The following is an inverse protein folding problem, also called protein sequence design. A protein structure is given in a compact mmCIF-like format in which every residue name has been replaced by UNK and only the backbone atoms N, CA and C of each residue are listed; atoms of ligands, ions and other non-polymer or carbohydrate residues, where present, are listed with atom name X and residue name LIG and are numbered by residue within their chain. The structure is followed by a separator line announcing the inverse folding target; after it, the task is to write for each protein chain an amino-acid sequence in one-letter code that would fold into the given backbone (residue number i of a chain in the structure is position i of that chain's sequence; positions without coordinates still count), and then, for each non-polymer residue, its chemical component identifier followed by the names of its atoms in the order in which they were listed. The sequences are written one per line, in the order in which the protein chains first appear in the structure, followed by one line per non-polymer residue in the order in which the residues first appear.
data_IF_448029259831
#
_entry.id   IF_448029259831
#
_cell.length_a   1.000
_cell.length_b   1.000
_cell.length_c   1.000
_cell.angle_alpha   90.00
_cell.angle_beta   90.00
_cell.angle_gamma   90.00
#
_symmetry.space_group_name_H-M   'P 1'
#
loop_
_entity.id
_entity.type
_entity.pdbx_description
1 polymer ?
#
# COMPACT_ATOMS: atom_id res chain seq x y z
N UNK A 1 -30.60 7.47 14.68
CA UNK A 1 -29.81 7.13 13.51
C UNK A 1 -28.25 7.38 14.32
N UNK A 2 -27.74 5.86 14.94
CA UNK A 2 -26.27 5.67 15.58
C UNK A 2 -25.70 5.56 14.17
N UNK A 3 -24.90 6.94 13.90
CA UNK A 3 -23.98 6.65 13.16
C UNK A 3 -22.50 6.02 13.05
N UNK A 4 -22.01 5.59 12.17
CA UNK A 4 -20.41 5.30 11.99
C UNK A 4 -19.86 6.15 12.94
N UNK A 5 -18.82 5.46 13.90
CA UNK A 5 -17.94 7.09 14.25
C UNK A 5 -16.55 5.94 14.19
N UNK A 6 -15.60 7.49 14.44
CA UNK A 6 -13.93 6.57 14.71
C UNK A 6 -13.21 7.33 14.91
N UNK A 7 -11.90 7.25 15.70
CA UNK A 7 -10.96 7.67 16.77
C UNK A 7 -10.08 7.57 16.36
N UNK A 8 -9.08 8.13 16.47
CA UNK A 8 -7.42 7.68 15.96
C UNK A 8 -6.52 8.12 17.34
N UNK A 9 -6.24 6.90 18.08
CA UNK A 9 -5.05 7.27 18.90
C UNK A 9 -4.08 6.95 18.77
N UNK A 10 -2.60 7.87 19.85
CA UNK A 10 -1.38 7.83 19.17
C UNK A 10 -0.84 8.65 17.77
N UNK A 11 0.51 8.80 17.83
CA UNK A 11 1.05 9.69 17.51
C UNK A 11 1.41 9.05 16.22
N UNK A 12 1.57 10.18 15.08
CA UNK A 12 2.05 9.67 13.46
C UNK A 12 3.20 9.90 13.19
N UNK A 13 3.93 8.97 13.07
CA UNK A 13 5.52 8.97 13.01
C UNK A 13 5.83 10.37 12.13
N UNK A 14 7.05 11.05 11.98
CA UNK A 14 7.84 11.43 10.63
C UNK A 14 8.19 10.62 9.70
N UNK A 15 7.67 11.07 8.99
CA UNK A 15 7.36 10.05 7.65
C UNK A 15 8.57 10.72 6.64
N UNK A 16 9.80 11.67 7.25
CA UNK A 16 10.83 11.50 6.78
C UNK A 16 11.91 11.35 6.78
N UNK A 17 11.22 9.94 8.01
CA UNK A 17 12.60 9.31 8.56
C UNK A 17 13.62 8.09 7.80
N UNK A 18 14.52 8.25 7.40
CA UNK A 18 15.08 7.70 6.42
C UNK A 18 14.67 5.94 6.44
N UNK A 19 14.81 5.14 5.13
CA UNK A 19 14.18 3.86 5.49
C UNK A 19 14.71 2.34 5.97
N UNK A 20 16.05 2.71 6.44
CA UNK A 20 17.05 1.88 7.56
C UNK A 20 16.37 2.11 9.21
N UNK A 21 15.92 3.31 9.31
CA UNK A 21 15.58 3.80 10.59
C UNK A 21 13.70 3.38 10.86
N UNK A 22 13.06 3.03 9.92
CA UNK A 22 11.53 2.42 9.51
C UNK A 22 11.54 1.20 10.16
N UNK A 23 10.67 1.16 10.85
CA UNK A 23 10.17 -0.51 12.05
C UNK A 23 8.61 -0.61 11.35
N UNK A 24 8.46 -1.31 10.47
CA UNK A 24 7.28 -1.88 9.94
C UNK A 24 6.49 -2.20 10.74
N UNK A 25 6.62 -3.09 11.75
CA UNK A 25 6.05 -3.86 12.75
C UNK A 25 5.82 -2.98 13.73
N UNK A 26 5.96 -1.63 13.72
CA UNK A 26 5.79 -0.89 14.66
C UNK A 26 4.21 -0.12 15.03
N UNK A 27 3.12 -0.17 15.81
CA UNK A 27 2.27 0.40 15.94
C UNK A 27 2.55 1.71 16.13
N UNK A 28 2.22 2.78 15.22
CA UNK A 28 2.23 4.04 15.88
C UNK A 28 0.79 4.56 16.29
N UNK A 29 0.03 4.23 15.69
CA UNK A 29 -1.64 5.03 15.54
C UNK A 29 -2.26 3.70 15.47
N UNK A 30 -3.48 3.94 16.73
CA UNK A 30 -4.61 3.04 16.43
C UNK A 30 -6.13 3.63 16.05
N UNK A 31 -6.58 3.13 15.19
CA UNK A 31 -7.74 3.93 14.75
C UNK A 31 -9.06 2.62 14.72
N UNK A 32 -9.55 3.16 16.15
CA UNK A 32 -10.79 2.87 16.27
C UNK A 32 -12.34 2.90 15.68
N UNK A 33 -13.09 1.94 14.97
CA UNK A 33 -13.77 2.22 14.57
C UNK A 33 -15.26 1.53 14.88
N UNK A 34 -16.23 2.29 15.30
CA UNK A 34 -17.58 1.83 15.88
C UNK A 34 -18.48 1.95 15.10
N UNK A 35 -18.91 0.55 14.52
CA UNK A 35 -20.00 -0.13 13.85
C UNK A 35 -21.62 1.02 13.70
N UNK A 36 -22.38 1.55 12.76
CA UNK A 36 -23.27 2.02 13.56
C UNK A 36 -24.66 1.12 13.42
N UNK A 37 -25.09 1.04 14.43
CA UNK A 37 -26.38 0.89 14.82
C UNK A 37 -27.67 1.00 13.98
N UNK A 38 -28.04 0.00 13.74
CA UNK A 38 -29.99 0.17 12.40
C UNK A 38 -30.65 0.95 14.06
N UNK A 39 -31.44 2.36 13.28
CA UNK A 39 -33.04 3.13 14.36
C UNK A 39 -33.74 2.25 13.37
N UNK A 40 -34.48 1.74 14.46
CA UNK A 40 -35.82 1.27 14.55
C UNK A 40 -37.19 2.04 14.85
N UNK A 41 -38.18 2.48 14.25
CA UNK A 41 -39.23 3.02 13.86
C UNK A 41 -40.35 2.54 13.89
N UNK A 42 -41.33 2.79 14.02
CA UNK A 42 -42.61 2.77 14.43
C UNK A 42 -43.06 4.11 13.77
N UNK A 43 -44.31 3.47 12.51
CA UNK A 43 -45.20 4.24 11.87
C UNK A 43 -46.23 4.34 12.63
N UNK A 44 -46.16 5.03 13.69
CA UNK A 44 -47.75 5.77 14.17
C UNK A 44 -48.95 6.32 13.92
N UNK A 45 -48.68 6.65 12.98
CA UNK A 45 -50.00 7.18 11.77
C UNK A 45 -51.02 6.26 11.48
N UNK A 46 -49.90 5.00 10.64
CA UNK A 46 -50.15 3.46 10.44
C UNK A 46 -50.66 2.57 11.61
N UNK A 47 -49.98 2.51 12.87
CA UNK A 47 -50.64 1.71 13.65
C UNK A 47 -52.01 2.36 14.54
N UNK A 48 -51.76 3.71 14.66
CA UNK A 48 -53.09 4.58 14.90
C UNK A 48 -54.52 3.73 14.21
N UNK A 49 -54.30 3.97 12.94
CA UNK A 49 -55.60 3.81 11.64
C UNK A 49 -55.55 2.42 11.89
N UNK A 50 -54.69 1.37 12.09
CA UNK A 50 -54.97 -0.04 12.32
C UNK A 50 -55.82 -0.27 13.50
N UNK A 51 -55.32 0.88 14.74
CA UNK A 51 -56.10 0.45 16.12
C UNK A 51 -57.46 0.75 15.78
N UNK A 52 -57.59 1.85 15.49
CA UNK A 52 -59.06 2.39 14.82
C UNK A 52 -59.89 1.51 14.13
N UNK A 53 -59.11 0.91 13.01
CA UNK A 53 -60.28 -0.26 12.24
C UNK A 53 -60.56 -1.04 13.28
N UNK A 54 -59.29 -1.90 13.62
CA UNK A 54 -59.69 -3.24 14.86
C UNK A 54 -60.76 -2.90 15.59
N UNK A 55 -60.45 -1.88 16.45
CA UNK A 55 -61.26 -1.27 17.40
C UNK A 55 -63.58 -1.04 16.24
N UNK A 56 -63.33 -0.57 15.02
CA UNK A 56 -64.53 -0.38 14.49
C UNK A 56 -64.92 -1.72 14.53
N UNK A 57 -64.05 -2.78 13.92
CA UNK A 57 -64.28 -4.75 13.25
C UNK A 57 -64.36 -5.01 14.74
N UNK A 58 -64.58 -4.55 15.68
CA UNK A 58 -64.09 -6.03 16.93
C UNK A 58 -62.53 -6.76 17.00
N UNK A 59 -61.57 -6.57 16.07
CA UNK A 59 -60.58 -7.14 16.55
C UNK A 59 -59.86 -6.86 17.49
N UNK A 60 -59.30 -7.88 18.32
CA UNK A 60 -58.38 -7.51 19.28
C UNK A 60 -57.24 -7.41 19.40
N UNK A 61 -56.27 -7.76 18.01
CA UNK A 61 -54.80 -7.55 17.65
C UNK A 61 -54.55 -6.94 16.37
N UNK A 62 -54.17 -5.90 16.85
CA UNK A 62 -52.74 -5.53 16.01
C UNK A 62 -51.79 -5.40 16.13
N UNK A 63 -51.45 -5.64 14.88
CA UNK A 63 -49.55 -6.00 14.55
C UNK A 63 -48.67 -4.92 14.23
N UNK A 64 -47.80 -4.03 14.54
CA UNK A 64 -47.73 -2.41 14.58
C UNK A 64 -46.42 -3.31 13.19
N UNK A 65 -45.92 -2.58 12.22
CA UNK A 65 -44.97 -2.55 11.88
C UNK A 65 -43.60 -2.12 12.08
N UNK A 66 -42.74 -2.74 12.07
CA UNK A 66 -41.27 -1.96 12.47
C UNK A 66 -40.42 -1.35 11.43
N UNK A 67 -40.41 -0.13 11.26
CA UNK A 67 -39.52 0.38 9.95
C UNK A 67 -37.76 0.10 10.75
N UNK A 68 -36.91 -0.26 9.89
CA UNK A 68 -35.52 -0.52 10.06
C UNK A 68 -34.78 0.46 9.07
N UNK A 69 -33.87 1.63 9.73
CA UNK A 69 -33.37 2.14 8.90
C UNK A 69 -31.36 1.91 9.05
N UNK A 70 -30.90 1.38 7.99
CA UNK A 70 -29.51 0.93 8.64
C UNK A 70 -28.62 2.54 8.41
N UNK A 71 -27.80 2.33 8.95
CA UNK A 71 -26.52 3.17 9.65
C UNK A 71 -26.07 3.48 8.39
N UNK A 72 -25.93 4.64 7.56
CA UNK A 72 -24.90 4.80 6.66
C UNK A 72 -23.85 4.39 6.93
N UNK A 73 -22.82 3.56 5.65
CA UNK A 73 -21.77 3.01 5.64
C UNK A 73 -20.56 3.88 5.92
N UNK A 74 -19.08 3.55 6.99
CA UNK A 74 -18.56 4.54 6.81
C UNK A 74 -17.57 4.31 5.26
N UNK A 75 -17.14 5.58 4.86
CA UNK A 75 -16.82 6.15 3.63
C UNK A 75 -14.66 5.29 4.16
N UNK A 76 -14.73 4.31 3.94
CA UNK A 76 -12.84 3.99 3.96
C UNK A 76 -12.19 4.72 3.11
N UNK A 77 -12.37 4.98 1.95
CA UNK A 77 -11.52 5.88 1.06
C UNK A 77 -11.54 7.16 0.98
N UNK A 78 -12.17 7.40 1.58
CA UNK A 78 -12.43 8.95 2.16
C UNK A 78 -11.13 9.21 3.55
N UNK A 79 -11.80 7.85 4.31
CA UNK A 79 -10.97 7.88 5.50
C UNK A 79 -8.95 7.49 5.45
N UNK A 80 -9.03 6.68 4.42
CA UNK A 80 -7.66 6.69 4.01
C UNK A 80 -6.99 7.49 3.12
N UNK A 81 -7.52 8.51 2.26
CA UNK A 81 -7.26 9.50 1.71
C UNK A 81 -6.78 10.71 2.17
N UNK A 82 -7.17 10.55 3.74
CA UNK A 82 -7.45 11.69 4.79
C UNK A 82 -5.77 11.22 5.88
N UNK A 83 -5.98 10.06 6.27
CA UNK A 83 -5.02 9.64 6.96
C UNK A 83 -3.97 8.56 6.98
N UNK A 84 -4.08 8.52 5.52
CA UNK A 84 -3.11 7.38 5.20
C UNK A 84 -1.94 7.80 3.69
N UNK A 85 -0.77 7.12 3.34
CA UNK A 85 0.15 7.40 2.56
C UNK A 85 0.36 6.28 1.58
N UNK A 86 0.15 6.66 0.33
CA UNK A 86 0.47 5.20 -0.44
C UNK A 86 2.07 4.74 -0.34
N UNK A 87 2.52 3.47 -0.49
CA UNK A 87 3.86 3.79 -0.95
C UNK A 87 4.15 3.31 -2.02
N UNK A 88 5.00 3.57 -2.45
CA UNK A 88 5.35 3.75 -4.13
C UNK A 88 6.92 3.06 -3.90
N UNK A 89 6.88 2.13 -4.93
CA UNK A 89 7.76 1.36 -5.13
C UNK A 89 8.79 1.93 -5.69
N UNK A 90 10.22 1.01 -5.82
CA UNK A 90 11.16 1.17 -6.79
C UNK A 90 11.02 1.15 -7.75
N UNK A 91 11.74 2.01 -8.31
CA UNK A 91 11.90 1.77 -10.47
C UNK A 91 12.66 2.25 -10.56
N UNK A 92 13.23 1.26 -11.78
CA UNK A 92 14.35 0.68 -12.30
C UNK A 92 14.08 1.66 -13.98
N UNK A 93 15.34 2.69 -14.24
CA UNK A 93 15.00 3.17 -15.68
C UNK A 93 15.47 2.26 -16.46
N UNK A 94 14.95 1.56 -17.28
CA UNK A 94 15.15 0.45 -18.41
C UNK A 94 16.45 1.30 -19.69
N UNK A 95 16.30 2.91 -19.16
CA UNK A 95 17.55 3.24 -20.18
C UNK A 95 18.79 3.23 -19.94
N UNK A 96 19.15 4.18 -18.41
CA UNK A 96 19.93 4.44 -17.54
C UNK A 96 20.56 3.59 -16.89
N UNK A 97 19.88 2.64 -16.56
CA UNK A 97 19.70 1.62 -15.67
C UNK A 97 20.09 1.79 -13.69
N UNK A 98 19.31 3.52 -13.94
CA UNK A 98 19.18 3.74 -12.53
C UNK A 98 18.35 3.54 -11.74
N UNK A 99 18.13 2.97 -10.62
CA UNK A 99 17.45 3.17 -9.85
C UNK A 99 16.63 4.25 -8.90
N UNK A 100 15.74 4.55 -9.26
CA UNK A 100 15.10 5.50 -7.84
C UNK A 100 14.50 4.81 -6.77
N UNK A 101 14.56 5.38 -5.98
CA UNK A 101 14.22 4.57 -4.27
C UNK A 101 12.96 5.01 -4.37
N UNK A 102 12.51 3.81 -3.24
CA UNK A 102 10.89 3.45 -2.92
C UNK A 102 10.90 4.85 -1.95
N UNK A 103 9.46 5.04 -1.48
CA UNK A 103 9.17 5.52 -0.62
C UNK A 103 7.80 4.68 0.25
N UNK A 104 8.19 4.59 1.72
CA UNK A 104 7.14 4.11 2.28
C UNK A 104 6.28 4.35 2.74
N UNK A 105 4.94 4.07 2.75
CA UNK A 105 3.41 4.53 2.72
C UNK A 105 3.28 4.44 4.41
N UNK A 106 2.28 5.26 4.70
CA UNK A 106 1.87 5.05 6.32
C UNK A 106 0.44 5.17 6.17
N UNK A 107 0.07 4.30 7.12
CA UNK A 107 -1.46 3.73 7.07
C UNK A 107 -2.01 2.50 7.76
N UNK A 108 -3.20 1.73 7.15
CA UNK A 108 -3.73 0.18 7.40
C UNK A 108 -4.08 -0.38 6.31
N UNK A 109 -4.04 -1.18 6.08
CA UNK A 109 -4.32 -2.51 4.77
C UNK A 109 -5.93 -2.00 4.80
N UNK A 110 -6.16 -1.32 3.81
CA UNK A 110 -7.45 -1.23 4.03
C UNK A 110 -8.43 -2.52 3.03
N UNK A 111 -8.11 -3.17 2.59
CA UNK A 111 -8.94 -4.54 2.25
C UNK A 111 -8.97 -5.53 3.88
N UNK A 112 -8.24 -5.72 4.07
CA UNK A 112 -8.28 -6.36 5.72
C UNK A 112 -9.56 -5.72 6.46
N UNK A 113 -8.91 -4.18 6.70
CA UNK A 113 -10.43 -3.46 7.58
C UNK A 113 -11.67 -3.65 6.81
N UNK A 114 -12.03 -3.27 5.55
CA UNK A 114 -13.10 -3.80 4.77
C UNK A 114 -13.50 -5.30 5.23
N UNK A 115 -12.80 -6.02 4.53
CA UNK A 115 -13.18 -7.65 5.30
C UNK A 115 -13.56 -7.70 6.92
N UNK A 116 -12.97 -6.70 8.01
CA UNK A 116 -13.73 -6.59 9.39
C UNK A 116 -14.98 -6.38 9.13
N UNK A 117 -14.85 -5.15 8.67
CA UNK A 117 -16.12 -4.57 8.98
C UNK A 117 -17.36 -5.40 8.11
N UNK A 118 -17.40 -5.66 7.36
CA UNK A 118 -18.27 -6.53 6.33
C UNK A 118 -18.80 -7.65 7.32
N UNK A 119 -18.10 -7.99 8.65
CA UNK A 119 -18.52 -9.29 9.33
C UNK A 119 -18.52 -8.68 10.91
N UNK A 120 -18.33 -7.80 10.86
CA UNK A 120 -18.77 -6.97 12.15
C UNK A 120 -20.20 -6.59 12.74
N UNK A 121 -20.44 -6.74 13.88
CA UNK A 121 -21.69 -6.66 14.53
C UNK A 121 -21.94 -5.07 14.75
N UNK A 122 -23.46 -4.57 14.65
CA UNK A 122 -23.95 -3.44 15.25
C UNK A 122 -23.28 -2.66 16.53
N UNK A 123 -23.25 -1.56 16.23
CA UNK A 123 -22.49 -1.38 17.72
C UNK A 123 -20.98 -1.54 18.21
N UNK A 124 -19.86 -3.03 17.63
CA UNK A 124 -18.89 -3.71 17.33
C UNK A 124 -17.96 -2.41 17.39
N UNK A 125 -16.95 -2.44 18.17
CA UNK A 125 -15.17 -1.33 18.13
C UNK A 125 -14.40 -2.20 17.40
N UNK A 126 -14.52 -1.93 15.94
CA UNK A 126 -12.93 -2.67 15.49
C UNK A 126 -11.67 -1.63 16.01
N UNK A 127 -10.70 -2.31 16.66
CA UNK A 127 -9.33 -1.33 16.75
C UNK A 127 -8.37 -2.04 14.98
N UNK A 128 -7.93 -0.91 14.48
CA UNK A 128 -6.77 -1.09 13.57
C UNK A 128 -5.63 -0.52 13.74
N UNK A 129 -4.42 -1.31 13.45
CA UNK A 129 -2.85 -0.55 13.45
C UNK A 129 -2.59 -0.09 12.26
N UNK A 130 -2.06 1.21 12.86
CA UNK A 130 -1.47 2.19 11.67
C UNK A 130 -0.07 2.13 11.87
N UNK A 131 0.98 1.88 11.06
CA UNK A 131 1.79 2.09 10.87
C UNK A 131 2.71 1.98 9.54
N UNK A 132 3.98 1.93 9.36
CA UNK A 132 4.63 1.87 8.19
C UNK A 132 4.14 0.86 7.37
N UNK A 133 3.98 1.06 5.74
CA UNK A 133 3.48 0.24 5.14
C UNK A 133 4.71 -0.09 3.54
N UNK A 134 5.20 -1.09 3.39
CA UNK A 134 6.34 -1.64 3.09
C UNK A 134 5.95 -1.84 1.61
N UNK A 135 6.18 -0.81 0.51
CA UNK A 135 6.22 -1.12 -0.81
C UNK A 135 6.68 -2.17 -1.80
N UNK A 136 6.08 -2.41 -2.53
CA UNK A 136 5.77 -3.83 -2.88
C UNK A 136 7.55 -4.12 -3.88
N UNK A 137 8.11 -3.11 -4.46
CA UNK A 137 9.61 -3.15 -4.76
C UNK A 137 10.84 -2.22 -4.02
N UNK A 138 11.64 -3.01 -3.57
CA UNK A 138 12.73 -1.91 -3.06
C UNK A 138 13.36 -1.61 -3.79
N UNK A 139 14.17 -0.77 -4.05
CA UNK A 139 15.94 -0.37 -4.14
C UNK A 139 16.69 -1.61 -4.50
N UNK A 140 16.94 -1.97 -3.21
CA UNK A 140 17.28 -3.72 -2.76
C UNK A 140 17.33 -4.43 -3.77
N UNK A 141 16.38 -4.78 -3.40
CA UNK A 141 15.56 -6.02 -4.88
C UNK A 141 15.96 -6.05 -6.14
N UNK A 142 15.75 -4.34 -6.25
CA UNK A 142 16.31 -4.44 -7.92
C UNK A 142 17.50 -4.32 -8.12
N UNK A 143 18.39 -3.71 -7.29
CA UNK A 143 19.78 -4.02 -7.63
C UNK A 143 20.38 -5.20 -7.12
N UNK A 144 19.55 -6.04 -6.60
CA UNK A 144 20.26 -7.07 -6.30
C UNK A 144 19.86 -8.33 -7.38
N UNK A 145 18.58 -7.77 -8.43
CA UNK A 145 18.54 -8.50 -9.86
C UNK A 145 19.22 -8.03 -10.32
N UNK A 146 19.97 -6.85 -10.39
CA UNK A 146 20.64 -6.89 -11.39
C UNK A 146 22.00 -7.59 -11.54
N UNK A 147 22.87 -8.10 -12.98
CA UNK A 147 23.82 -8.40 -13.35
C UNK A 147 24.07 -9.70 -12.05
N UNK A 148 22.89 -9.90 -11.67
CA UNK A 148 23.21 -11.39 -10.86
C UNK A 148 23.92 -12.63 -11.42
N UNK A 149 23.96 -12.61 -12.95
CA UNK A 149 24.51 -14.17 -13.47
C UNK A 149 25.52 -13.52 -14.19
N UNK A 150 26.86 -13.78 -13.61
CA UNK A 150 28.08 -13.80 -14.86
C UNK A 150 27.82 -15.03 -15.68
N UNK A 151 27.80 -14.24 -17.05
CA UNK A 151 27.59 -15.01 -18.28
C UNK A 151 29.09 -15.44 -18.74
N UNK A 152 30.19 -14.58 -18.52
CA UNK A 152 31.28 -15.42 -19.44
C UNK A 152 32.61 -14.83 -18.25
N UNK A 153 33.40 -15.68 -17.99
CA UNK A 153 35.21 -15.45 -17.53
C UNK A 153 36.08 -15.77 -18.35
N UNK A 154 36.98 -14.69 -18.69
CA UNK A 154 38.17 -14.95 -19.01
C UNK A 154 39.21 -14.47 -18.17
N UNK A 155 40.31 -15.47 -18.73
CA UNK A 155 41.55 -14.45 -18.18
C UNK A 155 42.75 -14.88 -18.71
N UNK A 156 43.27 -14.13 -18.90
CA UNK A 156 44.87 -14.09 -19.90
C UNK A 156 45.88 -13.82 -18.87
N UNK A 157 46.86 -14.54 -19.24
CA UNK A 157 48.49 -13.81 -18.75
C UNK A 157 49.05 -12.49 -19.22
N UNK A 158 49.43 -11.66 -18.68
CA UNK A 158 50.11 -10.16 -19.04
C UNK A 158 50.84 -10.25 -19.72
N UNK A 159 51.25 -9.76 -20.56
CA UNK A 159 52.44 -9.61 -21.50
C UNK A 159 53.87 -9.66 -20.94
N UNK A 160 55.31 -9.47 -21.26
CA UNK A 160 56.10 -8.90 -20.54
C UNK A 160 56.64 -7.36 -21.05
N UNK A 161 55.76 -7.34 -22.50
CA UNK A 161 56.08 -5.97 -22.74
C UNK A 161 55.37 -4.73 -22.04
N UNK A 162 56.14 -4.02 -21.60
CA UNK A 162 55.45 -2.67 -20.52
C UNK A 162 53.94 -2.01 -21.42
N UNK A 163 54.54 -1.48 -22.64
CA UNK A 163 53.52 -0.68 -23.28
C UNK A 163 52.52 -1.05 -23.70
N UNK A 164 52.67 -2.70 -23.77
CA UNK A 164 51.49 -3.59 -24.39
C UNK A 164 50.65 -3.54 -23.03
N UNK A 165 51.19 -3.58 -21.86
CA UNK A 165 49.93 -3.84 -20.30
C UNK A 165 49.66 -2.70 -20.54
N UNK A 166 50.40 -1.36 -20.34
CA UNK A 166 49.91 0.42 -20.14
C UNK A 166 48.73 -0.02 -21.20
N UNK A 167 48.95 0.15 -22.56
CA UNK A 167 47.48 -0.45 -22.95
C UNK A 167 46.26 -0.96 -23.10
N UNK A 168 46.74 -2.17 -23.08
CA UNK A 168 45.59 -3.39 -22.50
C UNK A 168 45.10 -2.56 -21.16
N UNK A 169 45.73 -1.47 -19.80
CA UNK A 169 45.15 -1.64 -19.13
C UNK A 169 44.04 -0.09 -19.46
N UNK A 170 44.55 0.62 -20.04
CA UNK A 170 43.91 1.92 -20.80
C UNK A 170 42.45 1.19 -21.26
N UNK A 171 42.59 0.37 -21.77
CA UNK A 171 41.46 -0.68 -22.72
C UNK A 171 40.32 -0.90 -21.99
N UNK A 172 40.92 -1.75 -20.66
CA UNK A 172 40.04 -2.12 -19.77
C UNK A 172 39.27 -1.37 -19.31
N UNK A 173 40.22 -0.48 -18.64
CA UNK A 173 39.51 0.76 -17.76
C UNK A 173 38.09 1.64 -18.78
N UNK A 174 38.66 1.41 -20.68
CA UNK A 174 37.13 2.32 -21.11
C UNK A 174 36.11 1.11 -21.05
N UNK A 175 36.40 -0.03 -21.00
CA UNK A 175 35.20 -0.57 -20.95
C UNK A 175 34.74 -1.32 -19.85
N UNK A 176 35.46 -0.62 -18.63
CA UNK A 176 34.78 -1.05 -17.20
C UNK A 176 33.83 -0.40 -17.08
N UNK A 177 32.32 -1.44 -16.58
CA UNK A 177 31.36 -0.70 -16.03
C UNK A 177 30.46 -0.40 -17.04
N UNK A 178 30.67 -0.69 -18.35
CA UNK A 178 29.65 -0.59 -19.64
C UNK A 178 28.83 -2.08 -19.75
N UNK A 179 27.70 -0.95 -19.64
CA UNK A 179 26.12 -1.74 -19.60
C UNK A 179 25.96 -1.70 -21.05
N UNK A 180 25.54 -2.77 -21.92
CA UNK A 180 25.20 -3.14 -22.91
C UNK A 180 23.56 -3.54 -22.58
N UNK A 181 22.65 -3.06 -23.66
CA UNK A 181 21.23 -3.39 -23.87
C UNK A 181 21.15 -4.39 -24.84
N UNK A 182 19.96 -5.14 -24.53
CA UNK A 182 19.84 -6.47 -25.92
C UNK A 182 19.43 -5.53 -27.22
N UNK A 183 20.15 -7.04 -27.98
CA UNK A 183 20.51 -6.07 -29.61
C UNK A 183 21.62 -4.66 -29.62
N UNK A 184 22.10 -4.38 -28.39
CA UNK A 184 23.48 -3.46 -28.45
C UNK A 184 24.25 -4.31 -29.30
N UNK A 185 25.17 -3.21 -30.35
CA UNK A 185 26.30 -3.92 -30.31
C UNK A 185 27.49 -3.18 -29.89
N UNK A 186 28.50 -3.94 -29.39
CA UNK A 186 29.84 -3.80 -28.70
C UNK A 186 31.04 -3.46 -29.95
N UNK A 187 31.00 -1.63 -29.98
CA UNK A 187 32.22 -1.46 -31.12
C UNK A 187 33.56 -1.26 -30.38
N UNK A 188 34.29 -2.53 -30.32
CA UNK A 188 35.46 -1.50 -29.57
C UNK A 188 36.51 -0.46 -29.78
N UNK A 189 36.47 0.13 -30.84
CA UNK A 189 37.30 1.35 -31.29
C UNK A 189 36.64 2.43 -30.98
N UNK A 190 35.31 2.43 -31.06
CA UNK A 190 34.38 3.39 -30.91
C UNK A 190 34.59 3.51 -29.22
N UNK A 191 34.47 2.56 -28.21
CA UNK A 191 34.62 2.88 -26.90
C UNK A 191 36.25 3.41 -26.26
N UNK A 192 37.23 2.78 -26.97
CA UNK A 192 38.62 3.62 -26.87
C UNK A 192 39.30 4.45 -26.87
N UNK A 193 38.52 4.87 -28.52
CA UNK A 193 38.46 6.21 -29.06
C UNK A 193 39.61 6.15 -29.89
N UNK A 194 39.94 4.98 -31.10
CA UNK A 194 40.72 5.16 -31.74
C UNK A 194 39.94 5.16 -33.09
#
# INVERSE_FOLDING_TARGET
LSQPSYRIEGSRPDLNTPPENIDINKVYQTLHITVGSPEYGLDTQKLYDQIMEAYNTNLFQVVGEISVVSPEALDLDALYAQYCVTPVSAVLNETTYEVTAETYGYGFHIDEVRARLEKAEYGEEISVSMGFLRPKVTAEELKDGLFETQLAFLSSPASVDKNWNINLKLACRAIDGLILKADEVFIFNDIIGM
#
